data_IF_970861856262
#
_entry.id   IF_970861856262
#
_cell.length_a   1.000
_cell.length_b   1.000
_cell.length_c   1.000
_cell.angle_alpha   90.00
_cell.angle_beta   90.00
_cell.angle_gamma   90.00
#
_symmetry.space_group_name_H-M   'P 1'
#
loop_
_entity.id
_entity.type
_entity.pdbx_description
1 polymer ?
#
# COMPACT_ATOMS: atom_id res chain seq x y z
N UNK A 1 1.48 44.00 -0.88
CA UNK A 1 0.00 43.88 -1.98
C UNK A 1 -0.15 42.13 -1.26
N UNK A 2 0.11 41.73 -2.30
CA UNK A 2 -0.02 40.39 -3.02
C UNK A 2 -0.28 39.63 -1.69
N UNK A 3 0.62 39.39 -0.68
CA UNK A 3 1.00 38.66 0.52
C UNK A 3 -0.39 38.84 1.46
N UNK A 4 -0.96 39.88 1.39
CA UNK A 4 -2.29 40.04 2.14
C UNK A 4 -3.19 39.93 1.49
N UNK A 5 -3.76 39.86 -0.07
CA UNK A 5 -4.87 39.39 -0.97
C UNK A 5 -4.60 38.03 -0.78
N UNK A 6 -3.21 37.18 -0.93
CA UNK A 6 -3.22 35.50 -0.92
C UNK A 6 -3.90 35.11 0.55
N UNK A 7 -3.56 35.58 2.21
CA UNK A 7 -3.74 35.24 2.87
C UNK A 7 -5.07 35.80 2.98
N UNK A 8 -5.73 36.74 2.80
CA UNK A 8 -7.12 37.14 2.97
C UNK A 8 -8.63 35.63 1.84
N UNK A 9 -7.90 35.31 0.72
CA UNK A 9 -7.99 34.34 -0.23
C UNK A 9 -8.63 33.34 0.87
N UNK A 10 -7.03 33.11 0.98
CA UNK A 10 -6.72 32.08 1.95
C UNK A 10 -7.68 31.43 3.45
N UNK A 11 -7.87 33.00 4.02
CA UNK A 11 -8.70 32.72 5.20
C UNK A 11 -10.18 32.50 4.70
N UNK A 12 -10.67 33.06 3.84
CA UNK A 12 -11.78 33.10 3.25
C UNK A 12 -12.27 31.68 2.71
N UNK A 13 -11.08 30.81 2.45
CA UNK A 13 -11.52 29.79 1.86
C UNK A 13 -11.51 28.53 3.19
N UNK A 14 -10.60 29.02 4.16
CA UNK A 14 -10.65 28.03 5.21
C UNK A 14 -12.04 28.27 6.23
N UNK A 15 -13.49 28.68 5.43
CA UNK A 15 -14.53 28.87 6.04
C UNK A 15 -15.26 27.81 5.13
N UNK A 16 -14.91 27.27 4.14
CA UNK A 16 -15.61 26.08 3.00
C UNK A 16 -14.56 25.03 3.39
N UNK A 17 -13.39 24.69 3.20
CA UNK A 17 -12.31 23.60 3.42
C UNK A 17 -11.36 23.88 4.53
N UNK A 18 -11.73 23.28 5.76
CA UNK A 18 -10.39 22.63 6.48
C UNK A 18 -8.85 23.05 7.07
N UNK A 19 -8.52 23.02 5.30
CA UNK A 19 -7.13 22.78 5.23
C UNK A 19 -6.73 24.25 4.08
N UNK A 20 -7.96 25.46 3.84
CA UNK A 20 -7.86 26.12 3.21
C UNK A 20 -7.71 25.68 1.66
N UNK A 21 -7.10 26.55 0.84
CA UNK A 21 -7.10 26.18 -0.72
C UNK A 21 -6.07 25.23 -1.12
N UNK A 22 -4.97 24.77 -0.30
CA UNK A 22 -4.66 23.37 -0.34
C UNK A 22 -5.28 22.50 -0.24
N UNK A 23 -6.16 22.58 0.76
CA UNK A 23 -7.27 21.73 1.07
C UNK A 23 -8.41 21.14 -0.21
N UNK A 24 -9.13 22.24 -0.88
CA UNK A 24 -9.68 21.92 -1.87
C UNK A 24 -9.07 21.71 -2.88
N UNK A 25 -7.77 21.99 -3.79
CA UNK A 25 -6.60 21.35 -4.86
C UNK A 25 -6.98 19.50 -4.17
N UNK A 26 -6.57 19.25 -2.93
CA UNK A 26 -6.32 18.18 -2.86
C UNK A 26 -7.49 17.19 -2.64
N UNK A 27 -8.51 17.49 -2.13
CA UNK A 27 -9.96 17.09 -2.44
C UNK A 27 -10.28 16.98 -4.07
N UNK A 28 -9.98 17.88 -4.67
CA UNK A 28 -10.23 17.03 -6.24
C UNK A 28 -9.34 15.78 -6.56
N UNK A 29 -8.18 15.75 -5.92
CA UNK A 29 -7.77 13.99 -6.08
C UNK A 29 -7.98 13.05 -5.62
N UNK A 30 -8.54 13.65 -4.02
CA UNK A 30 -9.13 12.49 -3.10
C UNK A 30 -10.00 12.09 -3.61
N UNK A 31 -11.04 13.31 -4.12
CA UNK A 31 -12.47 12.32 -4.35
C UNK A 31 -12.63 10.88 -5.42
N UNK A 32 -11.97 10.29 -6.20
CA UNK A 32 -11.97 9.36 -6.36
C UNK A 32 -12.37 7.86 -5.53
N UNK A 33 -11.59 8.16 -4.44
CA UNK A 33 -11.22 7.55 -3.30
C UNK A 33 -12.06 7.36 -2.40
N UNK A 34 -13.26 7.99 -2.16
CA UNK A 34 -13.81 8.27 -1.21
C UNK A 34 -15.18 7.43 -1.45
N UNK A 35 -15.01 6.12 -0.10
CA UNK A 35 -15.34 5.26 0.20
C UNK A 35 -15.60 4.84 -0.81
N UNK A 36 -15.10 3.76 -1.31
CA UNK A 36 -15.21 2.56 -2.67
C UNK A 36 -16.62 1.49 -2.57
N UNK A 37 -16.83 1.60 -1.45
CA UNK A 37 -17.71 0.52 -0.89
C UNK A 37 -17.37 -0.88 -1.12
N UNK A 38 -17.70 -1.84 -1.30
CA UNK A 38 -17.45 -3.12 -0.48
C UNK A 38 -17.44 -4.08 -1.60
N UNK A 39 -17.86 -3.29 -3.00
CA UNK A 39 -17.12 -3.97 -4.05
C UNK A 39 -15.54 -4.24 -4.14
N UNK A 40 -15.20 -5.45 -4.72
CA UNK A 40 -13.95 -6.10 -4.90
C UNK A 40 -13.07 -4.98 -6.22
N UNK A 41 -14.40 -4.86 -7.41
CA UNK A 41 -13.72 -3.99 -8.52
C UNK A 41 -13.27 -2.48 -7.76
N UNK A 42 -14.12 -2.14 -7.22
CA UNK A 42 -13.76 -0.69 -6.54
C UNK A 42 -12.54 -0.70 -6.16
N UNK A 43 -12.71 -1.56 -5.02
CA UNK A 43 -11.10 -1.44 -4.12
C UNK A 43 -9.99 -1.50 -5.06
N UNK A 44 -10.12 -2.84 -5.93
CA UNK A 44 -8.73 -2.97 -7.24
C UNK A 44 -8.81 -1.59 -7.69
N UNK A 45 -9.42 -0.87 -8.62
CA UNK A 45 -9.80 0.50 -9.11
C UNK A 45 -8.62 1.69 -8.71
N UNK A 46 -9.51 1.50 -7.26
CA UNK A 46 -8.82 2.66 -6.13
C UNK A 46 -7.30 2.53 -5.58
N UNK A 47 -6.72 0.80 -5.55
CA UNK A 47 -5.83 0.82 -5.54
C UNK A 47 -4.51 1.06 -6.45
N UNK A 48 -5.28 0.79 -7.61
CA UNK A 48 -4.41 0.59 -8.75
C UNK A 48 -3.93 2.15 -9.10
N UNK A 49 -5.48 3.20 -9.09
CA UNK A 49 -5.49 4.64 -9.22
C UNK A 49 -4.21 5.08 -8.14
N UNK A 50 -4.14 4.89 -6.66
CA UNK A 50 -3.11 4.95 -6.01
C UNK A 50 -1.90 4.92 -6.30
N UNK A 51 -1.60 3.35 -6.71
CA UNK A 51 -0.06 3.10 -7.13
C UNK A 51 0.02 4.05 -7.48
N UNK A 52 -0.46 3.96 -9.23
CA UNK A 52 0.09 4.80 -10.03
C UNK A 52 0.36 6.65 -9.66
N UNK A 53 -0.70 6.87 -8.67
CA UNK A 53 0.08 8.20 -8.51
C UNK A 53 1.05 8.06 -7.30
N UNK A 54 1.28 7.35 -6.72
CA UNK A 54 2.63 7.14 -5.88
C UNK A 54 3.96 6.99 -7.02
N UNK A 55 3.77 6.42 -7.85
CA UNK A 55 4.48 6.19 -9.27
C UNK A 55 4.74 8.03 -9.78
N UNK A 56 4.20 8.44 -9.67
CA UNK A 56 4.39 10.20 -10.23
C UNK A 56 4.84 11.26 -8.81
N UNK A 57 4.97 10.48 -7.84
CA UNK A 57 5.05 11.18 -6.25
C UNK A 57 3.90 12.43 -5.85
N UNK A 58 2.82 11.91 -6.04
CA UNK A 58 1.78 12.11 -5.46
C UNK A 58 1.38 11.25 -4.39
N UNK A 59 1.87 11.57 -3.14
CA UNK A 59 1.88 10.65 -1.98
C UNK A 59 0.55 10.97 -1.50
N UNK A 60 -0.07 9.15 -1.28
CA UNK A 60 -1.19 9.30 -0.21
C UNK A 60 -2.64 9.90 -0.57
N UNK A 61 -2.95 9.75 -1.69
CA UNK A 61 -4.47 10.28 -1.88
C UNK A 61 -5.51 9.46 -1.73
N UNK A 62 -5.28 8.04 -0.83
CA UNK A 62 -6.24 7.41 -0.31
C UNK A 62 -5.92 6.96 1.17
N UNK A 63 -6.70 7.67 2.45
CA UNK A 63 -6.82 6.99 3.67
C UNK A 63 -7.53 5.78 3.50
N UNK A 64 -6.44 4.97 3.51
CA UNK A 64 -7.16 3.25 3.43
C UNK A 64 -7.90 2.95 4.65
N UNK A 65 -7.89 3.86 5.84
CA UNK A 65 -8.21 3.78 7.14
C UNK A 65 -9.20 4.39 7.02
N UNK A 66 -9.24 5.75 6.66
CA UNK A 66 -10.58 6.40 6.71
C UNK A 66 -11.92 6.50 5.87
N UNK A 67 -11.26 5.81 4.86
CA UNK A 67 -12.05 5.59 3.78
C UNK A 67 -13.07 4.06 3.72
N UNK A 68 -13.19 3.60 5.31
CA UNK A 68 -13.78 2.36 5.37
C UNK A 68 -14.19 2.41 7.05
N UNK A 69 -14.28 3.68 7.44
CA UNK A 69 -14.29 4.05 8.99
C UNK A 69 -15.47 3.64 9.39
N UNK A 70 -16.60 3.68 8.94
CA UNK A 70 -18.01 3.35 9.28
C UNK A 70 -17.96 1.58 9.98
N UNK A 71 -17.68 1.23 8.42
CA UNK A 71 -17.66 -0.11 8.46
C UNK A 71 -16.66 -0.90 9.69
N UNK A 72 -15.07 -0.67 9.81
CA UNK A 72 -14.33 -0.56 10.37
C UNK A 72 -14.49 -0.45 11.89
N UNK A 73 -15.01 0.79 12.16
CA UNK A 73 -15.76 0.22 13.73
C UNK A 73 -16.77 -0.02 13.68
N UNK A 74 -17.71 -0.40 12.84
CA UNK A 74 -18.66 -1.56 13.40
C UNK A 74 -17.83 -2.95 13.88
N UNK A 75 -17.00 -3.54 13.05
CA UNK A 75 -16.41 -4.74 13.16
C UNK A 75 -15.89 -4.73 14.39
N UNK A 76 -14.75 -3.44 14.71
CA UNK A 76 -14.53 -3.43 15.78
C UNK A 76 -15.34 -3.67 16.99
N UNK A 77 -16.08 -2.85 17.29
CA UNK A 77 -17.34 -2.72 17.92
C UNK A 77 -17.95 -4.23 18.06
N UNK A 78 -17.98 -4.96 17.42
CA UNK A 78 -18.65 -6.48 16.81
C UNK A 78 -17.52 -7.22 17.69
N UNK A 79 -16.42 -7.36 17.33
CA UNK A 79 -15.38 -8.00 18.00
C UNK A 79 -15.14 -7.66 19.48
N UNK A 80 -15.35 -6.27 19.80
CA UNK A 80 -15.18 -6.20 21.59
C UNK A 80 -16.35 -6.82 22.26
N UNK A 81 -17.73 -6.97 21.60
CA UNK A 81 -18.51 -7.51 21.65
C UNK A 81 -19.05 -9.14 22.35
N UNK A 82 -18.01 -9.74 21.57
CA UNK A 82 -18.19 -11.15 21.30
C UNK A 82 -16.54 -12.08 21.20
N UNK A 83 -15.86 -10.83 21.52
CA UNK A 83 -14.46 -11.33 22.01
C UNK A 83 -13.57 -11.90 20.79
N UNK A 84 -14.18 -12.12 19.36
CA UNK A 84 -13.63 -12.57 18.14
C UNK A 84 -13.94 -11.71 17.00
N UNK A 85 -12.75 -11.83 15.97
CA UNK A 85 -12.93 -11.35 14.62
C UNK A 85 -14.00 -12.10 13.74
N UNK A 86 -13.87 -12.83 13.88
CA UNK A 86 -14.51 -13.83 13.07
C UNK A 86 -16.29 -13.58 13.18
N UNK A 87 -16.96 -13.54 12.24
CA UNK A 87 -18.49 -12.86 12.02
C UNK A 87 -18.65 -11.63 11.88
N UNK A 88 -17.75 -10.52 11.88
CA UNK A 88 -17.73 -9.45 11.68
C UNK A 88 -18.79 -9.24 10.68
N UNK A 89 -19.29 -7.82 10.62
CA UNK A 89 -20.26 -7.72 9.53
C UNK A 89 -20.20 -7.35 8.44
N UNK A 90 -18.96 -6.09 8.56
CA UNK A 90 -18.47 -6.50 7.29
C UNK A 90 -16.90 -6.68 7.18
N UNK A 91 -16.65 -7.53 6.48
CA UNK A 91 -15.02 -8.87 7.01
C UNK A 91 -14.62 -7.96 5.63
N UNK A 92 -14.85 -7.46 4.45
CA UNK A 92 -14.38 -7.24 3.55
C UNK A 92 -14.30 -5.82 3.22
N UNK A 93 -13.06 -5.08 3.41
CA UNK A 93 -13.07 -3.27 3.99
C UNK A 93 -11.73 -3.59 3.16
N UNK A 94 -11.27 -1.94 2.75
CA UNK A 94 -10.09 -1.87 1.74
C UNK A 94 -8.94 -1.30 3.24
N UNK A 95 -9.57 -1.25 4.43
CA UNK A 95 -8.20 -1.94 5.47
C UNK A 95 -7.94 -3.13 5.47
N UNK A 96 -8.72 -3.99 5.76
CA UNK A 96 -8.59 -5.42 5.55
C UNK A 96 -7.99 -6.08 4.47
N UNK A 97 -8.33 -6.02 3.13
CA UNK A 97 -7.51 -6.30 2.18
C UNK A 97 -7.01 -5.91 1.49
N UNK A 98 -6.42 -4.16 1.80
CA UNK A 98 -5.08 -3.53 0.82
C UNK A 98 -4.40 -3.22 2.05
N UNK A 99 -4.65 -2.24 3.65
CA UNK A 99 -4.05 -1.99 4.16
C UNK A 99 -3.33 -2.88 5.02
N UNK A 100 -3.54 -4.11 5.57
CA UNK A 100 -3.10 -5.37 6.21
C UNK A 100 -2.56 -6.09 5.16
N UNK A 101 -2.84 -6.48 4.20
CA UNK A 101 -2.10 -7.32 3.57
C UNK A 101 -1.39 -7.64 2.27
N UNK A 102 -1.65 -6.14 1.34
CA UNK A 102 -1.40 -5.66 0.54
C UNK A 102 -0.58 -4.52 -0.12
N UNK A 103 -0.38 -4.09 1.28
CA UNK A 103 0.56 -2.76 1.54
C UNK A 103 1.59 -2.87 2.63
N UNK A 104 2.23 -4.45 2.24
CA UNK A 104 3.36 -4.53 3.05
C UNK A 104 4.86 -3.83 2.30
N UNK A 105 5.42 -3.35 3.44
CA UNK A 105 6.21 -2.70 3.13
C UNK A 105 5.73 -1.54 2.27
N UNK A 106 4.39 -0.76 2.73
CA UNK A 106 4.03 -0.09 1.97
C UNK A 106 4.09 -0.09 0.56
N UNK A 107 3.91 1.02 -0.25
CA UNK A 107 2.87 1.46 -1.64
C UNK A 107 3.57 0.12 -2.63
N UNK A 108 2.73 -0.79 -3.41
CA UNK A 108 3.35 -1.13 -4.04
C UNK A 108 3.83 -2.99 -3.39
N UNK A 109 3.80 -2.80 -2.15
CA UNK A 109 4.41 -4.20 -1.57
C UNK A 109 5.96 -4.43 -1.37
N UNK A 110 6.87 -3.24 -1.38
CA UNK A 110 8.28 -2.49 -1.84
C UNK A 110 8.92 -3.44 -1.06
N UNK A 111 8.72 -4.04 0.67
CA UNK A 111 9.76 -5.12 0.90
C UNK A 111 9.45 -6.59 0.37
N UNK A 112 8.15 -6.90 -1.04
CA UNK A 112 8.40 -7.75 -1.74
C UNK A 112 9.61 -7.52 -2.73
N UNK A 113 9.48 -6.30 -3.33
CA UNK A 113 11.01 -6.36 -4.22
C UNK A 113 12.08 -5.65 -3.23
N UNK A 114 12.45 -5.62 -2.33
CA UNK A 114 13.65 -5.84 -1.39
C UNK A 114 14.22 -6.89 -1.20
N UNK A 115 13.38 -7.98 -0.97
CA UNK A 115 13.15 -9.18 -0.97
C UNK A 115 13.81 -10.40 -2.61
N UNK A 116 13.43 -9.30 -3.83
CA UNK A 116 13.77 -9.65 -4.62
C UNK A 116 14.44 -9.65 -5.07
N UNK A 117 15.62 -7.98 -4.79
CA UNK A 117 16.81 -7.88 -5.59
C UNK A 117 17.65 -8.20 -4.12
N UNK A 118 17.65 -8.06 -3.14
CA UNK A 118 18.70 -8.84 -2.31
C UNK A 118 18.79 -10.53 -2.99
N UNK A 119 17.81 -11.26 -3.24
CA UNK A 119 17.92 -12.66 -3.75
C UNK A 119 18.64 -12.70 -4.67
N UNK A 120 18.21 -11.98 -5.75
CA UNK A 120 18.62 -12.28 -7.21
C UNK A 120 19.11 -11.24 -8.39
N UNK A 121 19.09 -10.04 -7.73
CA UNK A 121 19.73 -8.87 -8.13
C UNK A 121 21.15 -8.96 -8.64
N UNK A 122 22.00 -9.36 -9.39
CA UNK A 122 23.37 -8.62 -9.59
C UNK A 122 23.42 -6.74 -9.89
N UNK A 123 22.88 -6.10 -9.86
CA UNK A 123 23.10 -4.62 -10.00
C UNK A 123 23.17 -4.14 -8.65
N UNK A 124 24.39 -3.53 -8.63
CA UNK A 124 25.39 -2.96 -7.11
C UNK A 124 24.33 -2.06 -7.26
N UNK A 125 23.75 -1.25 -7.53
CA UNK A 125 23.52 0.24 -7.16
C UNK A 125 22.18 -0.23 -6.60
N UNK A 126 21.38 -1.05 -7.17
CA UNK A 126 20.09 -1.16 -6.58
C UNK A 126 20.52 -2.44 -5.19
N UNK A 127 21.56 -3.04 -4.82
CA UNK A 127 22.00 -3.61 -4.12
C UNK A 127 22.33 -2.58 -3.31
N UNK A 128 22.98 -2.11 -3.59
CA UNK A 128 23.35 -0.82 -2.16
C UNK A 128 21.99 0.24 -1.98
N UNK A 129 21.14 0.74 -2.59
CA UNK A 129 19.46 1.13 -2.48
C UNK A 129 19.42 0.49 -1.39
N UNK A 130 19.26 -0.74 -1.68
CA UNK A 130 18.00 -1.90 -0.76
C UNK A 130 18.52 -1.78 0.42
N UNK A 131 19.80 -2.97 0.57
CA UNK A 131 20.53 -2.65 1.65
C UNK A 131 20.97 -1.56 2.47
N UNK A 132 21.05 -0.08 1.87
CA UNK A 132 20.14 1.08 3.49
C UNK A 132 18.93 1.30 3.71
N UNK A 133 17.46 0.70 2.96
CA UNK A 133 16.43 0.90 2.88
C UNK A 133 15.60 -0.31 3.51
N UNK A 134 16.32 -1.78 3.93
CA UNK A 134 15.52 -3.07 3.62
C UNK A 134 14.91 -2.97 5.52
N UNK A 135 15.28 -2.09 6.34
CA UNK A 135 15.07 -2.02 7.95
C UNK A 135 13.76 -1.04 7.52
N UNK A 136 14.00 0.32 7.28
CA UNK A 136 12.74 1.22 7.13
C UNK A 136 11.59 0.23 6.29
N UNK A 137 11.94 0.41 5.40
CA UNK A 137 11.02 -1.63 4.47
C UNK A 137 10.00 -1.78 5.65
N UNK A 138 10.93 -2.79 6.13
CA UNK A 138 10.15 -3.72 7.14
C UNK A 138 8.79 -3.17 7.61
N UNK A 139 9.22 -2.46 8.30
CA UNK A 139 8.16 -1.04 9.07
C UNK A 139 7.69 -0.21 8.17
N UNK A 140 7.22 -0.89 6.85
CA UNK A 140 6.21 0.41 6.26
C UNK A 140 6.92 1.97 5.72
N UNK A 141 8.32 2.05 6.04
CA UNK A 141 9.02 3.22 5.39
C UNK A 141 9.55 2.67 4.46
N UNK A 142 8.65 3.30 3.00
CA UNK A 142 9.39 2.92 1.71
C UNK A 142 9.99 3.92 0.90
N UNK A 143 9.87 5.47 1.50
CA UNK A 143 10.63 6.47 0.61
C UNK A 143 11.72 6.40 0.24
N UNK A 144 12.50 5.87 0.80
CA UNK A 144 13.86 5.33 0.42
C UNK A 144 14.11 4.64 -0.25
N UNK A 145 13.29 3.70 -0.65
CA UNK A 145 13.37 2.88 -2.19
C UNK A 145 12.72 3.21 -2.50
N UNK A 146 11.43 4.53 -2.88
CA UNK A 146 10.85 4.98 -3.91
C UNK A 146 11.55 5.76 -4.58
N UNK A 147 12.63 6.58 -4.11
CA UNK A 147 13.50 7.72 -4.23
C UNK A 147 14.89 7.19 -4.86
N UNK A 148 15.76 5.64 -4.26
CA UNK A 148 16.40 5.20 -4.51
C UNK A 148 16.72 4.66 -5.73
N UNK A 149 15.60 4.03 -5.64
CA UNK A 149 15.18 3.00 -7.20
C UNK A 149 14.60 3.43 -8.68
N UNK A 150 14.79 3.40 -9.47
CA UNK A 150 13.95 4.05 -10.61
C UNK A 150 13.15 3.38 -10.91
N UNK A 151 11.99 2.97 -9.80
CA UNK A 151 10.90 2.63 -9.54
C UNK A 151 9.82 3.29 -10.76
N UNK A 152 10.11 4.76 -10.43
CA UNK A 152 8.96 5.40 -11.14
C UNK A 152 9.22 5.80 -12.68
N UNK A 153 10.12 5.49 -13.13
CA UNK A 153 10.77 5.67 -14.28
C UNK A 153 11.48 4.49 -15.00
N UNK A 154 11.29 3.46 -14.49
CA UNK A 154 11.23 2.19 -15.06
C UNK A 154 9.66 1.44 -15.52
N UNK A 155 9.26 1.66 -16.43
CA UNK A 155 8.32 1.12 -16.94
C UNK A 155 8.05 -0.72 -16.34
N UNK A 156 9.19 -1.32 -16.40
CA UNK A 156 9.62 -2.80 -15.87
C UNK A 156 9.31 -2.77 -14.40
N UNK A 157 9.76 -2.00 -13.69
CA UNK A 157 9.44 -1.93 -12.18
C UNK A 157 8.35 -1.13 -11.92
N UNK A 158 7.13 -0.53 -12.77
CA UNK A 158 6.26 -0.11 -12.27
C UNK A 158 5.27 -0.67 -12.24
N UNK A 159 5.35 -1.69 -13.38
CA UNK A 159 4.18 -3.12 -13.57
C UNK A 159 4.20 -3.94 -12.49
N UNK A 160 5.12 -4.53 -11.94
CA UNK A 160 4.86 -5.23 -10.37
C UNK A 160 4.59 -4.63 -9.40
N UNK A 161 5.21 -3.02 -9.02
CA UNK A 161 4.20 -2.18 -8.02
C UNK A 161 2.86 -2.02 -8.31
N UNK A 162 2.45 -1.93 -9.52
CA UNK A 162 0.70 -2.26 -9.24
C UNK A 162 0.12 -3.43 -9.31
N UNK A 163 1.09 -4.43 -9.68
CA UNK A 163 0.07 -5.88 -9.82
C UNK A 163 0.42 -6.37 -8.29
N UNK A 164 1.78 -6.43 -7.98
CA UNK A 164 1.91 -7.29 -6.63
C UNK A 164 0.25 -6.88 -5.32
N UNK A 165 0.45 -5.71 -5.25
CA UNK A 165 -0.54 -5.34 -4.15
C UNK A 165 -2.71 -6.05 -5.35
N UNK A 166 -2.51 -5.74 -6.10
CA UNK A 166 -4.08 -5.89 -7.17
C UNK A 166 -3.90 -7.72 -6.31
N UNK A 167 -2.90 -8.41 -6.88
CA UNK A 167 -3.17 -9.77 -6.86
C UNK A 167 -3.23 -10.33 -5.30
N UNK A 168 -2.38 -9.42 -4.56
CA UNK A 168 -2.60 -9.95 -2.68
C UNK A 168 -4.00 -9.64 -2.16
N UNK A 169 -4.21 -8.36 -3.10
CA UNK A 169 -6.00 -8.04 -2.66
C UNK A 169 -7.05 -9.47 -3.02
N UNK A 170 -6.70 -9.86 -4.13
CA UNK A 170 -7.64 -10.84 -4.37
C UNK A 170 -7.25 -12.00 -3.98
N UNK A 171 -6.11 -12.83 -3.83
CA UNK A 171 -5.96 -13.61 -2.53
C UNK A 171 -6.63 -13.26 -0.84
N UNK A 172 -6.22 -12.23 -0.53
CA UNK A 172 -7.12 -12.19 0.73
C UNK A 172 -8.40 -11.79 0.38
N UNK A 173 -8.91 -11.24 -0.30
CA UNK A 173 -10.17 -11.13 -0.36
C UNK A 173 -10.85 -13.04 -0.37
N UNK A 174 -10.22 -13.80 -1.07
CA UNK A 174 -10.71 -15.04 -1.36
C UNK A 174 -10.65 -15.87 -0.15
N UNK A 175 -9.46 -15.63 0.41
CA UNK A 175 -9.37 -16.31 1.93
C UNK A 175 -10.57 -15.53 3.02
N UNK A 176 -10.68 -14.50 2.96
CA UNK A 176 -11.91 -13.91 3.81
C UNK A 176 -13.44 -14.28 3.00
N UNK A 177 -13.49 -14.56 2.05
CA UNK A 177 -14.87 -14.90 1.64
C UNK A 177 -15.14 -16.52 1.61
N UNK A 178 -13.84 -17.18 1.51
CA UNK A 178 -13.37 -18.69 1.78
C UNK A 178 -13.47 -19.01 3.71
N UNK A 179 -13.75 -17.67 4.36
CA UNK A 179 -13.86 -17.99 5.38
C UNK A 179 -12.61 -19.05 6.24
N UNK A 180 -11.66 -18.71 5.03
CA UNK A 180 -10.04 -19.28 5.60
C UNK A 180 -9.40 -18.77 6.75
N UNK A 181 -10.13 -17.34 6.66
CA UNK A 181 -9.12 -16.50 7.95
C UNK A 181 -10.37 -15.21 8.44
N UNK A 182 -10.58 -14.96 9.83
CA UNK A 182 -10.88 -13.71 10.11
C UNK A 182 -10.80 -12.04 9.57
N UNK A 183 -11.68 -11.52 9.51
CA UNK A 183 -11.51 -10.18 8.89
C UNK A 183 -10.36 -9.14 9.99
N UNK A 184 -9.41 -8.13 9.98
CA UNK A 184 -8.76 -7.35 10.05
C UNK A 184 -10.24 -6.72 11.10
N UNK A 185 -10.07 -6.55 12.41
CA UNK A 185 -10.76 -5.64 13.12
C UNK A 185 -10.21 -4.81 13.90
N UNK A 186 -8.86 -5.14 14.55
CA UNK A 186 -8.67 -4.14 15.79
C UNK A 186 -7.58 -3.27 14.82
N UNK A 187 -7.22 -2.05 15.51
CA UNK A 187 -6.54 -0.81 14.89
C UNK A 187 -5.05 -1.27 15.07
N UNK A 188 -4.38 -1.81 13.69
CA UNK A 188 -3.06 -1.77 13.95
C UNK A 188 -2.23 -0.66 13.53
N UNK A 189 -0.85 -0.31 14.08
CA UNK A 189 0.11 1.21 13.37
C UNK A 189 0.31 0.43 12.41
N UNK A 190 0.72 1.95 11.16
CA UNK A 190 1.26 1.15 10.05
C UNK A 190 3.08 1.40 10.66
N UNK A 191 3.18 1.54 11.73
CA UNK A 191 4.57 1.56 11.81
C UNK A 191 4.96 -0.09 12.36
N UNK A 192 3.85 -0.60 12.45
CA UNK A 192 4.00 -2.20 13.15
C UNK A 192 4.64 -3.06 11.94
N UNK A 193 5.81 -3.94 12.06
CA UNK A 193 6.07 -4.45 11.00
C UNK A 193 5.39 -4.95 9.88
N UNK A 194 5.25 -4.40 8.69
CA UNK A 194 4.01 -5.28 8.07
C UNK A 194 3.50 -6.73 7.74
N UNK A 195 4.42 -7.82 7.73
CA UNK A 195 3.75 -9.00 7.91
C UNK A 195 3.11 -9.37 9.11
N UNK A 196 3.34 -8.49 10.02
CA UNK A 196 2.58 -8.99 11.42
C UNK A 196 0.89 -7.96 11.48
N UNK A 197 1.41 -7.05 10.38
CA UNK A 197 -0.27 -5.97 10.57
C UNK A 197 -1.63 -6.99 10.49
N UNK A 198 -1.42 -7.72 9.97
CA UNK A 198 -2.68 -8.77 9.67
C UNK A 198 -3.33 -9.60 10.61
N UNK A 199 -2.22 -10.54 11.39
CA UNK A 199 -1.94 -11.33 12.58
C UNK A 199 -2.65 -10.56 13.51
N UNK A 200 -1.86 -9.15 13.90
CA UNK A 200 -2.12 -8.60 15.65
C UNK A 200 -3.58 -7.78 15.13
N UNK A 201 -4.28 -7.39 13.75
CA UNK A 201 -5.35 -6.78 13.08
C UNK A 201 -6.55 -7.96 13.37
N UNK A 202 -6.31 -9.31 13.43
CA UNK A 202 -7.11 -10.02 13.69
C UNK A 202 -7.18 -10.55 15.03
N UNK A 203 -6.58 -10.03 15.61
CA UNK A 203 -6.53 -10.41 17.30
C UNK A 203 -5.55 -11.36 17.52
N UNK A 204 -4.17 -12.13 16.85
CA UNK A 204 -3.43 -13.07 16.84
C UNK A 204 -3.69 -14.31 15.70
N UNK A 205 -4.74 -14.28 15.50
CA UNK A 205 -5.42 -15.53 14.46
C UNK A 205 -3.85 -16.01 12.96
N UNK A 206 -3.55 -17.25 13.80
CA UNK A 206 -2.33 -17.72 13.30
C UNK A 206 -3.13 -18.26 11.16
N UNK A 207 -3.56 -17.83 11.00
CA UNK A 207 -4.47 -18.42 9.73
C UNK A 207 -4.18 -16.72 8.73
N UNK A 208 -4.53 -15.67 9.26
CA UNK A 208 -3.80 -14.58 9.30
C UNK A 208 -2.63 -14.18 8.67
N UNK A 209 -1.80 -14.62 9.79
CA UNK A 209 -0.38 -14.97 9.43
C UNK A 209 0.07 -15.36 8.37
N UNK A 210 -0.56 -16.89 7.55
CA UNK A 210 -0.02 -17.39 6.64
C UNK A 210 -1.15 -16.97 5.65
N UNK A 211 -1.61 -15.95 6.13
CA UNK A 211 -2.47 -15.32 4.28
C UNK A 211 -1.07 -14.31 4.03
N UNK A 212 -0.52 -13.56 4.93
CA UNK A 212 0.25 -12.39 5.35
C UNK A 212 1.94 -13.16 4.39
N UNK A 213 2.20 -13.92 4.96
CA UNK A 213 3.55 -14.50 4.80
C UNK A 213 3.44 -15.26 2.49
N UNK A 214 1.80 -15.87 2.71
CA UNK A 214 1.74 -16.27 1.18
C UNK A 214 1.69 -14.88 0.12
N UNK A 215 1.05 -14.29 0.96
CA UNK A 215 1.01 -12.77 0.04
C UNK A 215 2.33 -11.52 -0.23
N UNK A 216 3.35 -11.98 0.78
CA UNK A 216 4.49 -11.55 0.35
C UNK A 216 5.57 -12.68 -0.61
N UNK A 217 5.27 -13.95 -0.35
CA UNK A 217 6.08 -14.68 -0.70
C UNK A 217 5.58 -14.52 -2.75
N UNK A 218 4.12 -14.56 -3.05
CA UNK A 218 3.37 -14.12 -4.59
C UNK A 218 3.99 -13.28 -4.97
N UNK A 219 3.94 -12.09 -3.68
CA UNK A 219 4.77 -10.53 -4.46
C UNK A 219 5.82 -10.61 -4.63
N UNK A 220 6.98 -11.14 -3.99
CA UNK A 220 8.12 -11.41 -4.16
C UNK A 220 8.83 -12.35 -5.35
N UNK A 221 7.16 -13.67 -5.61
CA UNK A 221 7.72 -14.26 -6.83
C UNK A 221 7.39 -13.45 -8.12
N UNK A 222 6.16 -12.17 -7.80
CA UNK A 222 5.96 -11.18 -8.94
C UNK A 222 6.97 -10.18 -9.53
N UNK A 223 7.80 -9.88 -8.42
CA UNK A 223 8.50 -8.97 -8.73
C UNK A 223 9.87 -9.85 -9.19
N UNK A 224 10.41 -10.94 -9.03
CA UNK A 224 11.13 -11.43 -9.60
C UNK A 224 11.99 -11.59 -10.86
N UNK A 225 10.79 -11.61 -11.21
CA UNK A 225 10.92 -11.28 -13.09
C UNK A 225 11.53 -10.54 -13.62
N UNK A 226 10.99 -9.18 -13.14
CA UNK A 226 10.65 -7.39 -13.40
C UNK A 226 12.21 -7.00 -12.90
N UNK A 227 12.65 -7.51 -11.65
CA UNK A 227 14.10 -7.08 -11.06
C UNK A 227 15.01 -8.27 -12.09
N UNK A 228 14.87 -9.27 -12.74
CA UNK A 228 15.91 -9.69 -13.51
C UNK A 228 16.01 -8.70 -15.32
N UNK A 229 14.96 -9.15 -15.10
CA UNK A 229 14.87 -8.33 -16.59
C UNK A 229 15.31 -6.95 -16.58
N UNK A 230 15.14 -5.96 -15.62
CA UNK A 230 15.73 -4.67 -15.61
C UNK A 230 16.91 -4.36 -15.19
N UNK A 231 17.64 -5.22 -14.52
CA UNK A 231 19.03 -6.11 -14.37
C UNK A 231 19.79 -6.09 -16.11
N UNK A 232 19.15 -6.75 -16.94
CA UNK A 232 19.39 -6.99 -17.98
C UNK A 232 19.16 -5.72 -19.25
N UNK A 233 19.01 -4.61 -19.18
CA UNK A 233 18.70 -3.53 -20.09
C UNK A 233 19.64 -2.23 -19.33
N UNK A 234 19.71 -2.12 -17.95
CA UNK A 234 20.94 -1.89 -17.35
C UNK A 234 22.71 -1.88 -18.15
N UNK A 235 22.49 -3.30 -18.04
CA UNK A 235 23.67 -3.93 -18.74
C UNK A 235 24.28 -3.86 -19.93
N UNK A 236 22.97 -3.54 -20.84
CA UNK A 236 23.36 -3.32 -22.14
C UNK A 236 23.55 -1.83 -22.67
N UNK A 237 22.90 -1.21 -21.81
CA UNK A 237 23.45 0.43 -21.60
C UNK A 237 24.60 0.70 -21.68
N UNK A 238 25.59 0.20 -20.61
CA UNK A 238 26.84 0.41 -20.42
C UNK A 238 28.09 -0.02 -21.15
N UNK A 239 27.38 -1.07 -22.06
CA UNK A 239 28.09 -1.40 -23.09
C UNK A 239 27.72 -0.36 -24.41
N UNK A 240 26.94 0.12 -24.76
CA UNK A 240 26.58 0.88 -25.85
C UNK A 240 27.31 2.17 -25.73
N UNK A 241 27.47 2.66 -24.10
CA UNK A 241 28.15 3.63 -24.01
C UNK A 241 29.96 3.61 -24.01
N UNK A 242 30.25 2.59 -23.74
CA UNK A 242 31.95 2.21 -23.96
C UNK A 242 32.75 2.05 -25.81
#
# INVERSE_FOLDING_TARGET
MGVILFSGVGYGVSFVSKYGLNGLFYKVFTLPFINPGAMLSTMLGTTVLSNLFWLIGIIGPVDYSGNSAISTVQNLQYALQHGSAWGAPNPITLHTVFDSFANVGGPGMTLALVIAILWRSHNQSYRAVTKASWLPAIFNFNQPLLVGLPIAYSPILAIPFVLAPVVNMVISWAALKLQLMPPVVYPVDRTTPGVLIGWLGTGGDWRALVVSLINLLVATAIYLPFVLLANQTEGTVVKDEA
#
